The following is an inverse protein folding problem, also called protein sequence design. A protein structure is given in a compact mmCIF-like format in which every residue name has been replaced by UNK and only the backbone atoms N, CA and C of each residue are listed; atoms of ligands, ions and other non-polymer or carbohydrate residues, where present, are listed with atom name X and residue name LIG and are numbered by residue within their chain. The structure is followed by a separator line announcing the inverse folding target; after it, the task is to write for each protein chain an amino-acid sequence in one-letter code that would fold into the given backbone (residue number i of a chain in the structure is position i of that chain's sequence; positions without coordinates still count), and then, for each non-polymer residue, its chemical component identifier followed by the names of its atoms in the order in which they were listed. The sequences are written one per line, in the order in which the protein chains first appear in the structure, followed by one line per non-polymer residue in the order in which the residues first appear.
data_IF_973580592094
#
_entry.id   IF_973580592094
#
_cell.length_a   1.000
_cell.length_b   1.000
_cell.length_c   1.000
_cell.angle_alpha   90.00
_cell.angle_beta   90.00
_cell.angle_gamma   90.00
#
_symmetry.space_group_name_H-M   'P 1'
#
loop_
_entity.id
_entity.type
_entity.pdbx_description
1 polymer ?
#
# COMPACT_ATOMS: atom_id res chain seq x y z
N UNK A 1 -4.05 3.74 -15.23
CA UNK A 1 -2.92 2.61 -15.91
C UNK A 1 -2.67 2.62 -17.51
N UNK A 2 -2.16 3.61 -17.90
CA UNK A 2 -2.11 4.25 -19.65
C UNK A 2 -1.39 3.35 -20.25
N UNK A 3 -0.96 2.63 -19.78
CA UNK A 3 0.21 1.70 -20.77
C UNK A 3 0.57 0.13 -20.07
N UNK A 4 0.83 -0.36 -20.73
CA UNK A 4 0.99 -2.23 -20.65
C UNK A 4 1.75 -2.22 -19.74
N UNK A 5 2.88 -1.16 -20.49
CA UNK A 5 4.29 -1.73 -19.72
C UNK A 5 4.33 -0.85 -17.90
N UNK A 6 4.04 0.09 -18.05
CA UNK A 6 3.16 0.76 -16.74
C UNK A 6 2.79 -0.53 -15.63
N UNK A 7 1.88 -1.01 -16.16
CA UNK A 7 1.07 -2.29 -15.49
C UNK A 7 2.01 -3.45 -15.31
N UNK A 8 2.98 -4.00 -15.78
CA UNK A 8 3.82 -4.84 -15.78
C UNK A 8 5.03 -4.24 -14.56
N UNK A 9 5.22 -3.02 -14.70
CA UNK A 9 6.48 -3.08 -13.59
C UNK A 9 5.77 -2.55 -12.21
N UNK A 10 4.08 -1.98 -12.22
CA UNK A 10 3.83 -1.98 -10.97
C UNK A 10 3.29 -3.49 -10.68
N UNK A 11 3.05 -4.08 -11.15
CA UNK A 11 2.67 -5.64 -10.82
C UNK A 11 4.20 -5.87 -10.01
N UNK A 12 5.26 -6.18 -11.18
CA UNK A 12 6.53 -6.70 -10.60
C UNK A 12 6.87 -5.92 -9.20
N UNK A 13 7.22 -4.56 -9.33
CA UNK A 13 7.10 -3.98 -7.85
C UNK A 13 6.74 -4.51 -6.33
N UNK A 14 5.28 -4.85 -6.87
CA UNK A 14 4.48 -4.85 -5.97
C UNK A 14 4.69 -6.39 -5.05
N UNK A 15 4.68 -7.30 -6.43
CA UNK A 15 5.56 -8.79 -6.26
C UNK A 15 6.71 -9.11 -5.01
N UNK A 16 7.68 -7.63 -5.44
CA UNK A 16 8.77 -7.89 -4.83
C UNK A 16 8.73 -7.70 -3.43
N UNK A 17 7.96 -7.04 -3.03
CA UNK A 17 7.73 -6.37 -1.68
C UNK A 17 6.67 -7.78 -0.92
N UNK A 18 5.79 -8.37 -1.87
CA UNK A 18 5.01 -9.47 -0.73
C UNK A 18 6.03 -10.70 -0.89
N UNK A 19 7.23 -10.66 -2.02
CA UNK A 19 7.56 -11.80 -1.54
C UNK A 19 8.93 -11.49 -0.57
N UNK A 20 9.32 -10.04 -0.05
CA UNK A 20 10.20 -9.72 0.98
C UNK A 20 9.29 -9.64 2.40
N UNK A 21 7.91 -9.28 2.35
CA UNK A 21 7.42 -10.00 3.22
C UNK A 21 7.55 -10.88 3.57
N UNK A 22 7.22 -11.77 2.83
CA UNK A 22 6.88 -13.80 3.54
C UNK A 22 8.26 -14.01 3.58
N UNK A 23 9.52 -13.62 2.88
CA UNK A 23 11.02 -13.88 3.65
C UNK A 23 11.49 -13.26 4.66
N UNK A 24 10.90 -12.82 5.30
CA UNK A 24 11.42 -11.40 6.76
C UNK A 24 10.78 -12.50 8.04
N UNK A 25 10.38 -13.20 7.90
CA UNK A 25 10.27 -14.89 9.15
C UNK A 25 9.84 -13.56 10.53
N UNK A 26 8.91 -13.30 10.69
CA UNK A 26 8.41 -12.05 11.86
C UNK A 26 9.23 -10.51 11.71
N UNK A 27 9.88 -10.32 11.14
CA UNK A 27 10.35 -8.79 11.02
C UNK A 27 9.86 -7.77 10.18
N UNK A 28 9.05 -8.48 9.52
CA UNK A 28 7.93 -7.73 8.80
C UNK A 28 7.26 -6.02 9.37
N UNK A 29 6.58 -6.21 10.37
CA UNK A 29 6.71 -5.13 11.05
C UNK A 29 7.92 -3.96 11.37
N UNK A 30 8.95 -4.74 11.76
CA UNK A 30 10.00 -3.95 11.96
C UNK A 30 10.52 -3.14 11.07
N UNK A 31 10.91 -3.60 9.56
CA UNK A 31 10.52 -3.00 8.72
C UNK A 31 9.99 -2.54 7.08
N UNK A 32 8.41 -2.87 8.14
CA UNK A 32 7.54 -1.66 7.64
C UNK A 32 7.29 -2.25 6.05
N UNK A 33 7.32 -3.62 5.52
CA UNK A 33 7.31 -4.16 4.43
C UNK A 33 5.27 -4.73 4.43
N UNK A 34 4.85 -3.89 3.77
CA UNK A 34 3.17 -4.41 4.04
C UNK A 34 2.95 -5.59 3.06
N UNK A 35 2.36 -6.45 4.11
CA UNK A 35 2.20 -7.95 3.44
C UNK A 35 0.73 -7.77 2.30
N UNK A 36 -0.02 -9.28 1.95
CA UNK A 36 -0.95 -9.24 1.32
C UNK A 36 -1.93 -8.42 1.84
N UNK A 37 -2.94 -7.80 0.77
CA UNK A 37 -3.71 -6.68 1.37
C UNK A 37 -5.66 -7.11 0.67
N UNK A 38 -5.08 -8.30 0.04
CA UNK A 38 -6.49 -9.38 -0.54
C UNK A 38 -6.29 -10.60 0.14
N UNK A 39 -7.31 -11.40 0.39
CA UNK A 39 -7.46 -12.93 0.65
C UNK A 39 -7.27 -13.49 -0.85
N UNK A 40 -6.58 -14.01 -0.43
CA UNK A 40 -6.15 -15.32 -2.01
C UNK A 40 -5.74 -16.26 -1.62
N UNK A 41 -6.00 -16.99 -2.65
CA UNK A 41 -6.01 -18.81 -2.68
C UNK A 41 -4.28 -19.19 -3.11
N UNK A 42 -3.98 -18.28 -3.61
CA UNK A 42 -2.96 -18.28 -4.29
C UNK A 42 -1.75 -18.02 -3.27
N UNK A 43 -0.35 -18.64 -3.33
CA UNK A 43 0.80 -18.19 -2.66
C UNK A 43 2.05 -17.23 -3.58
N UNK A 44 1.61 -17.21 -4.96
CA UNK A 44 2.87 -16.66 -6.10
C UNK A 44 2.67 -15.40 -5.83
N UNK A 45 3.78 -14.57 -5.34
CA UNK A 45 3.84 -13.04 -5.13
C UNK A 45 3.11 -12.00 -6.54
N UNK A 46 3.50 -12.62 -7.75
CA UNK A 46 2.67 -11.92 -8.61
C UNK A 46 1.51 -12.07 -9.26
N UNK A 47 0.85 -13.47 -8.85
CA UNK A 47 -0.62 -13.94 -8.56
C UNK A 47 -1.43 -13.25 -7.81
N UNK A 48 -0.55 -12.76 -6.21
CA UNK A 48 -1.24 -11.72 -5.17
C UNK A 48 -1.39 -10.43 -5.83
N UNK A 49 0.10 -9.75 -6.28
CA UNK A 49 -0.08 -8.33 -7.06
C UNK A 49 -1.25 -8.16 -7.66
N UNK A 50 -1.34 -9.05 -8.80
CA UNK A 50 -2.52 -8.98 -9.93
C UNK A 50 -3.93 -8.60 -9.03
N UNK A 51 -4.23 -10.00 -8.08
CA UNK A 51 -5.18 -9.87 -7.40
C UNK A 51 -5.64 -8.58 -6.89
N UNK A 52 -4.19 -8.10 -5.96
CA UNK A 52 -4.22 -6.46 -5.27
C UNK A 52 -4.55 -5.47 -6.07
N UNK A 53 -4.35 -5.32 -7.52
CA UNK A 53 -4.22 -4.23 -8.26
C UNK A 53 -5.63 -4.61 -9.01
N UNK A 54 -6.19 -5.94 -9.27
CA UNK A 54 -7.52 -6.13 -10.19
C UNK A 54 -8.83 -5.68 -8.79
N UNK A 55 -8.67 -5.51 -7.66
CA UNK A 55 -9.16 -5.23 -6.28
C UNK A 55 -9.29 -3.63 -5.73
N UNK A 56 -8.42 -3.19 -6.56
CA UNK A 56 -7.89 -1.41 -6.71
C UNK A 56 -7.14 -1.26 -5.33
N UNK A 57 -6.51 -2.13 -4.88
CA UNK A 57 -5.95 -1.70 -3.67
C UNK A 57 -4.52 -1.35 -3.46
N UNK A 58 -4.22 -1.03 -4.68
CA UNK A 58 -2.90 -0.25 -5.13
C UNK A 58 -2.89 1.04 -5.66
N UNK A 59 -2.26 2.31 -5.47
CA UNK A 59 -1.99 3.19 -5.41
C UNK A 59 -0.42 3.30 -5.96
N UNK A 60 -0.87 3.57 -7.51
CA UNK A 60 0.30 3.55 -8.43
C UNK A 60 0.48 4.64 -9.30
N UNK A 61 1.60 5.25 -9.36
CA UNK A 61 1.88 6.40 -9.99
C UNK A 61 3.01 6.17 -10.40
N UNK A 62 2.93 7.11 -11.86
CA UNK A 62 4.50 7.24 -13.02
C UNK A 62 5.38 8.27 -12.40
N UNK A 63 6.53 8.83 -11.72
CA UNK A 63 6.90 9.55 -11.78
C UNK A 63 7.26 10.67 -13.14
N UNK A 64 6.72 11.74 -13.81
CA UNK A 64 6.68 12.24 -15.12
C UNK A 64 8.13 12.45 -14.91
N UNK A 65 8.92 12.49 -16.30
CA UNK A 65 10.37 12.87 -16.26
C UNK A 65 10.63 14.24 -16.42
N UNK A 66 10.65 14.92 -15.43
CA UNK A 66 10.66 16.78 -15.66
C UNK A 66 10.18 17.34 -14.25
N UNK A 67 9.27 16.32 -13.15
CA UNK A 67 9.26 17.16 -11.62
C UNK A 67 10.08 16.88 -10.88
N UNK A 68 11.18 17.42 -10.42
CA UNK A 68 12.23 17.77 -9.48
C UNK A 68 11.71 16.96 -8.18
N UNK A 69 12.41 16.41 -7.37
CA UNK A 69 11.39 15.66 -6.22
C UNK A 69 11.27 16.78 -5.35
N UNK A 70 9.90 17.36 -5.11
CA UNK A 70 9.46 18.28 -3.95
C UNK A 70 8.23 17.65 -3.53
N UNK A 71 7.71 17.62 -2.46
CA UNK A 71 6.38 16.87 -2.09
C UNK A 71 6.30 15.34 -2.01
N UNK A 72 6.87 14.61 -0.68
CA UNK A 72 6.03 13.45 -0.04
C UNK A 72 5.14 14.10 0.83
N UNK A 73 4.25 14.50 0.45
CA UNK A 73 2.84 14.21 0.97
C UNK A 73 2.39 13.30 1.38
N UNK A 74 3.13 12.83 2.32
CA UNK A 74 2.28 11.89 3.61
C UNK A 74 1.83 12.80 4.37
N UNK A 75 0.68 13.15 4.01
CA UNK A 75 -0.31 14.02 5.14
C UNK A 75 -0.79 12.96 5.82
N UNK A 76 -0.67 12.64 6.98
CA UNK A 76 -0.54 12.18 8.49
C UNK A 76 -1.71 12.14 8.50
N UNK A 77 -2.46 11.21 9.22
CA UNK A 77 -3.93 10.64 9.95
C UNK A 77 -4.51 11.98 10.73
N UNK A 78 -5.68 12.15 10.23
CA UNK A 78 -6.44 12.93 11.32
C UNK A 78 -7.04 12.52 12.70
N UNK A 79 -6.46 12.93 13.68
CA UNK A 79 -6.74 12.41 15.08
C UNK A 79 -7.99 13.32 15.45
N UNK A 80 -8.97 11.96 15.33
CA UNK A 80 -10.17 12.29 15.57
C UNK A 80 -10.11 12.55 17.12
N UNK A 81 -10.07 13.79 17.66
CA UNK A 81 -10.28 14.56 19.08
C UNK A 81 -11.70 15.42 18.81
N UNK A 82 -12.47 14.54 18.79
CA UNK A 82 -14.32 15.50 19.08
C UNK A 82 -14.85 15.45 20.47
N UNK A 83 -14.77 16.34 21.29
CA UNK A 83 -15.26 16.92 22.61
C UNK A 83 -16.59 16.41 22.65
N UNK A 84 -16.59 15.52 24.17
CA UNK A 84 -17.94 14.89 24.37
C UNK A 84 -18.08 16.20 25.33
N UNK A 85 -18.87 16.92 25.02
CA UNK A 85 -19.81 17.47 25.26
C UNK A 85 -21.34 17.36 25.92
N UNK A 86 -21.60 17.66 27.26
CA UNK A 86 -22.39 17.40 28.06
C UNK A 86 -23.16 15.70 28.01
N UNK A 87 -23.37 15.19 29.22
CA UNK A 87 -25.13 15.78 29.92
C UNK A 87 -24.21 14.99 31.34
N UNK A 88 -24.49 16.37 32.55
CA UNK A 88 -25.63 15.45 33.77
C UNK A 88 -25.02 14.91 35.53
N UNK A 89 -25.16 15.66 36.00
CA UNK A 89 -25.35 15.54 37.07
C UNK A 89 -25.55 16.27 38.37
N UNK A 90 -27.13 16.44 38.77
CA UNK A 90 -27.35 17.10 40.31
C UNK A 90 -26.71 18.67 40.79
#
# INVERSE_FOLDING_TARGET
MDSRYGLVVATAKRARQINEYTATLGLNESLGIPGPQVHTRSQHPLTIAIEELRAGKLKVGFREPGREAGESSDEGAPGHRSEEEDQGAA
#
